data_IF_603623057003
#
_entry.id   IF_603623057003
#
_cell.length_a   1.000
_cell.length_b   1.000
_cell.length_c   1.000
_cell.angle_alpha   90.00
_cell.angle_beta   90.00
_cell.angle_gamma   90.00
#
_symmetry.space_group_name_H-M   'P 1'
#
loop_
_entity.id
_entity.type
_entity.pdbx_description
1 polymer ?
#
# COMPACT_ATOMS: atom_id res chain seq x y z
N UNK A 1 6.11 -15.36 22.67
CA UNK A 1 5.44 -14.10 21.61
C UNK A 1 5.79 -14.11 20.20
N UNK A 2 4.33 -14.01 19.13
CA UNK A 2 5.35 -13.90 17.92
C UNK A 2 4.92 -12.59 17.72
N UNK A 3 5.49 -11.79 16.87
CA UNK A 3 5.48 -10.06 16.28
C UNK A 3 4.71 -10.38 14.90
N UNK A 4 3.92 -9.33 14.96
CA UNK A 4 3.36 -9.36 13.40
C UNK A 4 4.43 -8.78 12.69
N UNK A 5 4.19 -9.50 11.58
CA UNK A 5 5.05 -9.27 9.86
C UNK A 5 3.69 -8.82 8.68
N UNK A 6 4.09 -7.55 8.66
CA UNK A 6 3.59 -7.09 7.02
C UNK A 6 3.74 -8.38 6.05
N UNK A 7 2.34 -8.74 5.70
CA UNK A 7 2.50 -9.05 3.97
C UNK A 7 3.57 -8.38 2.88
N UNK A 8 3.37 -8.83 1.92
CA UNK A 8 3.86 -7.90 0.90
C UNK A 8 2.75 -7.27 0.48
N UNK A 9 3.36 -5.92 -0.03
CA UNK A 9 1.96 -4.92 -0.60
C UNK A 9 1.22 -5.60 -1.76
N UNK A 10 -0.19 -5.56 -1.41
CA UNK A 10 -0.69 -5.83 -2.74
C UNK A 10 -0.47 -4.87 -3.85
N UNK A 11 -1.00 -5.21 -4.88
CA UNK A 11 -1.03 -3.97 -6.08
C UNK A 11 -1.29 -2.82 -5.99
N UNK A 12 -1.10 -1.79 -6.69
CA UNK A 12 -1.96 -0.24 -6.53
C UNK A 12 -3.27 -0.21 -7.30
N UNK A 13 -3.91 0.57 -6.36
CA UNK A 13 -5.10 0.63 -7.40
C UNK A 13 -4.82 1.51 -8.39
N UNK A 14 -5.90 1.69 -9.61
CA UNK A 14 -6.40 2.87 -10.14
C UNK A 14 -5.69 4.02 -9.75
N UNK A 15 -5.11 5.12 -10.94
CA UNK A 15 -5.21 6.45 -10.45
C UNK A 15 -6.70 6.83 -10.36
N UNK A 16 -6.88 7.56 -9.31
CA UNK A 16 -8.19 8.57 -8.81
C UNK A 16 -7.98 9.49 -9.92
N UNK A 17 -9.10 10.62 -9.63
CA UNK A 17 -9.20 11.89 -10.17
C UNK A 17 -8.58 12.72 -9.70
N UNK A 18 -7.57 12.42 -8.32
CA UNK A 18 -6.95 13.12 -8.05
C UNK A 18 -5.60 12.90 -8.32
N UNK A 19 -5.41 11.88 -8.69
CA UNK A 19 -3.91 11.54 -9.32
C UNK A 19 -2.42 10.71 -8.22
N UNK A 20 -3.81 9.92 -7.61
CA UNK A 20 -3.38 9.44 -6.68
C UNK A 20 -3.72 8.06 -6.41
N UNK A 21 -2.35 6.91 -6.34
CA UNK A 21 -2.89 5.57 -5.88
C UNK A 21 -2.91 4.92 -4.60
N UNK A 22 -3.63 4.04 -4.06
CA UNK A 22 -3.33 3.29 -2.73
C UNK A 22 -3.21 1.78 -3.03
N UNK A 23 -2.21 1.24 -1.89
CA UNK A 23 -1.88 0.08 -1.92
C UNK A 23 -2.32 -0.57 -0.32
N UNK A 24 -2.81 -1.92 0.04
CA UNK A 24 -2.38 -1.93 1.20
C UNK A 24 -2.27 -3.51 1.88
N UNK A 25 -1.56 -3.75 2.53
CA UNK A 25 -0.84 -4.74 3.48
C UNK A 25 -1.75 -5.26 4.43
N UNK A 26 -1.07 -6.71 5.08
CA UNK A 26 -1.88 -7.08 6.18
C UNK A 26 -0.47 -7.68 7.42
N UNK A 27 -0.65 -7.39 8.12
CA UNK A 27 -0.32 -7.24 9.28
C UNK A 27 -0.40 -9.47 9.65
N UNK A 28 -0.03 -10.42 8.85
CA UNK A 28 -0.23 -11.58 8.66
C UNK A 28 0.86 -12.63 8.56
N UNK A 29 1.88 -11.54 8.02
CA UNK A 29 3.14 -12.68 7.53
C UNK A 29 4.25 -12.83 8.19
N UNK A 30 4.24 -12.89 9.24
CA UNK A 30 3.46 -13.70 10.58
C UNK A 30 1.99 -13.25 11.25
N UNK A 31 1.14 -13.93 11.40
CA UNK A 31 0.16 -13.53 12.77
C UNK A 31 0.46 -13.54 13.97
N UNK A 32 0.26 -12.08 14.21
CA UNK A 32 1.04 -11.99 16.12
C UNK A 32 0.36 -12.92 16.99
N UNK A 33 1.11 -13.41 17.98
CA UNK A 33 0.55 -14.61 18.76
C UNK A 33 0.80 -14.66 20.19
N UNK A 34 0.29 -15.21 21.39
CA UNK A 34 1.10 -15.51 22.40
C UNK A 34 1.09 -13.98 22.72
N UNK A 35 0.65 -13.13 22.55
CA UNK A 35 0.78 -11.71 23.39
C UNK A 35 2.47 -10.62 22.50
N UNK A 36 2.82 -11.18 21.30
CA UNK A 36 3.32 -10.22 20.39
C UNK A 36 2.74 -9.27 20.00
N UNK A 37 3.66 -8.32 19.68
CA UNK A 37 3.85 -6.93 19.06
C UNK A 37 2.97 -7.30 17.94
N UNK A 38 1.81 -5.89 17.56
CA UNK A 38 1.46 -5.54 16.43
C UNK A 38 2.41 -5.27 15.44
N UNK A 39 2.36 -5.30 13.81
CA UNK A 39 2.68 -4.32 12.98
C UNK A 39 3.08 -2.97 13.41
N UNK A 40 4.14 -2.49 13.47
CA UNK A 40 4.22 -1.09 13.18
C UNK A 40 4.37 -0.28 12.07
N UNK A 41 4.11 0.79 12.14
CA UNK A 41 4.09 1.69 10.67
C UNK A 41 1.94 1.60 9.82
N UNK A 42 2.12 1.85 8.71
CA UNK A 42 0.69 2.39 8.09
C UNK A 42 0.44 0.89 7.42
N UNK A 43 -1.27 0.31 7.27
CA UNK A 43 -1.68 -0.70 6.67
C UNK A 43 -1.59 -0.46 5.31
N UNK A 44 -1.97 0.76 4.77
CA UNK A 44 -2.28 1.69 3.87
C UNK A 44 -1.05 2.77 3.41
N UNK A 45 -0.89 2.39 2.15
CA UNK A 45 -0.04 3.64 1.34
C UNK A 45 -0.80 4.14 0.36
N UNK A 46 -0.62 5.71 -0.02
CA UNK A 46 -0.82 6.39 -0.80
C UNK A 46 0.28 6.95 -1.69
N UNK A 47 0.17 7.20 -2.98
CA UNK A 47 1.27 7.76 -3.50
C UNK A 47 0.69 8.70 -4.80
N UNK A 48 1.13 9.24 -5.73
CA UNK A 48 1.14 9.89 -6.70
C UNK A 48 1.10 9.05 -8.15
N UNK A 49 0.40 8.58 -8.94
CA UNK A 49 0.68 8.35 -10.04
C UNK A 49 1.48 8.67 -11.11
N UNK A 50 2.00 7.65 -11.47
CA UNK A 50 3.73 7.76 -12.40
C UNK A 50 3.41 8.58 -13.52
N UNK A 51 2.10 8.29 -14.30
CA UNK A 51 2.06 8.78 -15.36
C UNK A 51 0.35 9.19 -15.85
N UNK A 52 -0.83 8.94 -15.40
CA UNK A 52 -2.06 9.04 -15.85
C UNK A 52 -2.87 10.01 -15.48
N UNK A 53 -1.77 11.16 -15.12
CA UNK A 53 -2.82 12.25 -14.45
C UNK A 53 -2.65 13.34 -15.00
N UNK A 54 -1.52 13.44 -15.69
CA UNK A 54 -1.86 14.68 -16.70
C UNK A 54 -2.52 14.22 -17.72
N UNK A 55 -4.10 14.55 -18.35
CA UNK A 55 -4.35 14.32 -18.95
C UNK A 55 -3.71 14.36 -20.65
N UNK A 56 -3.33 13.34 -21.43
CA UNK A 56 -2.60 13.37 -22.81
C UNK A 56 -1.35 14.40 -23.07
N UNK A 57 -0.25 14.50 -22.69
CA UNK A 57 0.65 15.34 -23.27
C UNK A 57 1.72 14.40 -23.98
N UNK A 58 1.75 12.90 -24.91
CA UNK A 58 2.11 12.77 -25.24
C UNK A 58 1.64 12.89 -27.33
N UNK A 59 1.67 14.51 -27.42
CA UNK A 59 1.73 14.69 -28.68
C UNK A 59 2.32 15.62 -28.91
N UNK A 60 3.67 15.47 -28.70
CA UNK A 60 5.11 15.60 -29.78
C UNK A 60 5.67 14.52 -30.42
#
# INVERSE_FOLDING_TARGET
AVDGGWSGWGPWSNCSVRCTQTRDRTCTSPVPSNGGAHCDGPAQETQECDTSCAGNSELF
#
